data_IF_323078053095
#
_entry.id   IF_323078053095
#
_cell.length_a   1.000
_cell.length_b   1.000
_cell.length_c   1.000
_cell.angle_alpha   90.00
_cell.angle_beta   90.00
_cell.angle_gamma   90.00
#
_symmetry.space_group_name_H-M   'P 1'
#
loop_
_entity.id
_entity.type
_entity.pdbx_description
1 polymer ?
#
# COMPACT_ATOMS: atom_id res chain seq x y z
N UNK A 1 9.30 9.78 8.51
CA UNK A 1 8.05 9.95 7.91
C UNK A 1 7.75 8.11 8.15
N UNK A 2 5.96 8.02 8.98
CA UNK A 2 5.54 7.65 9.43
C UNK A 2 4.31 7.14 8.15
N UNK A 3 3.70 5.78 8.88
CA UNK A 3 2.41 5.65 8.70
C UNK A 3 1.47 5.57 9.55
N UNK A 4 0.15 5.73 9.37
CA UNK A 4 -0.78 5.23 10.57
C UNK A 4 -1.52 4.08 10.38
N UNK A 5 -1.58 3.06 11.40
CA UNK A 5 -2.04 1.48 10.75
C UNK A 5 -3.04 1.01 11.53
N UNK A 6 -4.08 2.15 12.18
CA UNK A 6 -5.15 1.69 12.34
C UNK A 6 -5.89 2.97 12.15
N UNK A 7 -7.53 2.80 11.90
CA UNK A 7 -8.45 4.23 12.27
C UNK A 7 -8.88 5.07 13.63
N UNK A 8 -8.40 5.85 13.74
CA UNK A 8 -8.33 6.98 14.80
C UNK A 8 -9.73 7.82 14.38
N UNK A 9 -11.06 7.77 14.78
CA UNK A 9 -11.69 8.93 14.74
C UNK A 9 -11.40 9.65 15.35
N UNK A 10 -10.96 9.68 16.39
CA UNK A 10 -10.97 10.63 17.78
C UNK A 10 -10.00 12.18 17.07
N UNK A 11 -8.69 11.52 16.70
CA UNK A 11 -7.65 12.15 16.33
C UNK A 11 -7.81 12.49 14.36
N UNK A 12 -9.26 11.84 13.83
CA UNK A 12 -9.26 12.01 12.59
C UNK A 12 -7.92 11.94 11.72
N UNK A 13 -7.37 10.73 12.13
CA UNK A 13 -6.22 9.44 11.32
C UNK A 13 -6.83 8.27 10.94
N UNK A 14 -6.17 7.86 9.45
CA UNK A 14 -7.05 6.47 9.06
C UNK A 14 -5.80 5.71 8.35
N UNK A 15 -5.93 4.13 8.91
CA UNK A 15 -5.02 3.70 8.53
C UNK A 15 -4.61 3.71 6.73
N UNK A 16 -3.22 4.49 7.24
CA UNK A 16 -2.55 4.18 5.55
C UNK A 16 -2.21 5.49 5.53
N UNK A 17 -2.74 6.30 6.36
CA UNK A 17 -2.40 7.94 6.04
C UNK A 17 -0.75 8.20 6.75
N UNK A 18 -0.48 8.85 5.99
CA UNK A 18 1.15 9.03 6.05
C UNK A 18 1.20 10.40 6.43
N UNK A 19 2.50 11.02 7.32
CA UNK A 19 2.61 12.07 7.88
C UNK A 19 4.12 11.89 7.95
N UNK A 20 4.45 12.93 8.82
CA UNK A 20 6.15 13.54 9.00
C UNK A 20 6.17 13.91 10.92
N UNK A 21 7.45 13.09 11.12
CA UNK A 21 7.26 13.38 13.14
C UNK A 21 7.54 14.99 12.13
N UNK A 22 7.74 16.16 13.72
CA UNK A 22 7.78 17.34 13.93
C UNK A 22 8.74 17.18 15.08
N UNK A 23 8.28 17.17 16.19
CA UNK A 23 8.87 16.85 17.65
C UNK A 23 8.50 15.52 17.72
N UNK A 24 9.91 15.13 18.81
CA UNK A 24 9.91 13.90 19.76
C UNK A 24 10.53 14.70 21.21
N UNK A 25 9.57 13.94 21.99
CA UNK A 25 9.75 14.17 23.72
C UNK A 25 9.61 13.15 24.37
N UNK A 26 10.36 12.99 25.51
CA UNK A 26 9.61 12.26 26.30
C UNK A 26 9.11 11.74 26.37
N UNK A 27 7.26 11.95 26.39
CA UNK A 27 6.36 11.59 27.01
C UNK A 27 5.89 11.50 25.35
N UNK A 28 5.57 12.43 24.41
CA UNK A 28 4.95 12.61 23.21
C UNK A 28 5.95 12.81 22.25
N UNK A 29 5.07 12.32 20.72
CA UNK A 29 5.45 12.42 19.49
C UNK A 29 4.43 13.34 18.85
N UNK A 30 4.84 14.36 18.16
CA UNK A 30 3.97 15.13 16.95
C UNK A 30 4.47 14.99 15.80
N UNK A 31 3.35 13.88 15.05
CA UNK A 31 3.34 14.29 13.42
C UNK A 31 2.61 15.08 12.54
N UNK A 32 2.92 15.54 11.64
CA UNK A 32 2.24 16.39 10.75
C UNK A 32 1.72 15.88 9.45
N UNK A 33 0.67 15.58 9.42
CA UNK A 33 -0.12 15.00 8.56
C UNK A 33 -0.83 15.44 7.06
N UNK A 34 0.00 16.53 6.96
CA UNK A 34 -0.10 18.12 6.23
C UNK A 34 -0.98 18.89 5.99
N UNK A 35 -2.48 18.46 6.46
CA UNK A 35 -4.07 19.40 7.03
C UNK A 35 -4.02 19.77 8.04
N UNK A 36 -3.02 18.69 9.32
CA UNK A 36 -3.16 18.80 10.82
C UNK A 36 -1.95 17.66 11.33
N UNK A 37 -2.17 18.78 12.55
CA UNK A 37 -0.94 18.25 13.29
C UNK A 37 -1.58 17.09 14.13
N UNK A 38 -1.13 15.76 14.85
CA UNK A 38 -1.37 15.13 15.48
C UNK A 38 -0.39 14.78 16.35
N UNK A 39 -0.58 14.49 18.08
CA UNK A 39 0.15 14.44 19.47
C UNK A 39 0.08 12.90 19.78
N UNK A 40 0.92 11.95 19.58
CA UNK A 40 0.59 10.42 20.16
C UNK A 40 1.68 10.80 21.71
N UNK A 41 0.60 10.35 22.61
CA UNK A 41 1.30 9.46 23.56
C UNK A 41 2.19 8.47 24.06
N UNK A 42 2.94 8.12 24.41
CA UNK A 42 3.83 6.42 24.48
C UNK A 42 3.06 5.52 24.04
N UNK A 43 1.97 5.19 25.10
CA UNK A 43 1.34 4.14 24.47
C UNK A 43 0.38 4.34 23.18
N UNK A 44 0.35 5.14 22.37
CA UNK A 44 -0.23 5.44 21.23
C UNK A 44 0.90 5.15 20.15
N UNK A 45 2.26 4.88 20.09
CA UNK A 45 3.10 5.02 19.45
C UNK A 45 2.92 3.59 18.53
N UNK A 46 2.25 2.70 18.80
CA UNK A 46 2.16 1.41 18.34
C UNK A 46 1.07 1.41 17.16
N UNK A 47 0.91 2.38 17.44
CA UNK A 47 -0.42 3.32 15.72
C UNK A 47 0.35 3.69 14.39
N UNK A 48 1.75 3.81 14.81
CA UNK A 48 2.68 3.88 13.80
C UNK A 48 3.20 3.23 13.39
N UNK A 49 3.99 3.15 12.40
CA UNK A 49 5.28 2.50 11.45
C UNK A 49 6.16 2.92 10.73
N UNK A 50 7.43 3.52 10.73
CA UNK A 50 7.99 3.56 9.67
C UNK A 50 7.50 3.78 8.49
N UNK A 51 7.30 4.84 7.55
CA UNK A 51 6.59 4.72 5.74
C UNK A 51 7.59 5.16 4.93
N UNK A 52 8.90 4.52 5.28
CA UNK A 52 10.27 4.62 4.07
C UNK A 52 10.20 3.90 3.00
N UNK A 53 9.15 3.21 2.91
CA UNK A 53 8.42 1.71 1.98
C UNK A 53 6.82 1.60 2.44
N UNK A 54 6.18 1.16 1.42
CA UNK A 54 4.99 0.78 1.74
C UNK A 54 4.43 -0.57 0.68
N UNK A 55 3.99 -1.47 1.19
CA UNK A 55 3.13 -2.75 0.51
C UNK A 55 2.40 -1.80 -0.33
N UNK A 56 2.83 -2.87 -2.32
CA UNK A 56 1.22 -2.49 -2.46
C UNK A 56 0.07 -2.66 -2.31
N UNK A 57 -0.50 -3.20 -1.31
CA UNK A 57 -1.60 -3.08 -0.99
C UNK A 57 -2.33 -2.30 -0.27
N UNK A 58 -0.99 -1.45 0.90
CA UNK A 58 -1.23 -0.18 1.74
C UNK A 58 -1.34 0.84 0.86
N UNK A 59 -0.67 0.85 -0.32
CA UNK A 59 -0.52 2.09 -1.53
C UNK A 59 -2.13 1.61 -2.36
N UNK A 60 -3.12 0.86 -1.87
CA UNK A 60 -4.31 1.06 -2.89
C UNK A 60 -4.89 2.42 -2.39
N UNK A 61 -5.64 2.82 -3.69
CA UNK A 61 -6.44 4.60 -3.05
C UNK A 61 -5.04 5.56 -3.27
N UNK A 62 -3.54 5.49 -3.18
CA UNK A 62 -2.97 6.82 -2.95
C UNK A 62 -1.99 6.49 -4.49
N UNK A 63 -1.48 7.67 -4.61
CA UNK A 63 -1.30 8.47 -5.90
C UNK A 63 0.20 9.10 -5.50
N UNK A 64 1.51 8.53 -6.01
CA UNK A 64 2.96 9.52 -5.98
C UNK A 64 3.58 9.82 -7.56
N UNK A 65 3.59 10.63 -7.30
CA UNK A 65 4.78 11.41 -8.53
C UNK A 65 5.79 9.92 -9.06
N UNK A 66 6.33 9.73 -8.07
CA UNK A 66 7.31 8.55 -8.47
C UNK A 66 7.29 7.72 -7.62
N UNK A 67 7.45 6.21 -8.42
CA UNK A 67 7.04 5.30 -7.90
C UNK A 67 8.27 4.13 -8.33
N UNK A 68 9.42 3.64 -6.78
CA UNK A 68 10.21 2.86 -7.46
C UNK A 68 9.77 1.35 -6.63
N UNK A 69 10.16 0.21 -7.79
CA UNK A 69 9.47 -0.87 -7.25
C UNK A 69 10.42 -2.09 -7.49
N UNK A 70 11.01 -2.50 -6.15
CA UNK A 70 11.97 -3.76 -6.23
C UNK A 70 11.23 -5.23 -6.47
N UNK A 71 11.70 -6.00 -7.81
CA UNK A 71 11.51 -6.65 -7.83
C UNK A 71 12.32 -7.87 -7.70
N UNK A 72 12.75 -9.01 -6.68
CA UNK A 72 13.74 -9.92 -6.87
C UNK A 72 12.70 -11.03 -7.04
N UNK A 73 13.40 -12.47 -7.59
CA UNK A 73 12.85 -13.55 -7.88
C UNK A 73 12.79 -14.36 -6.72
N UNK A 74 13.29 -13.75 -5.59
CA UNK A 74 13.11 -14.63 -3.77
C UNK A 74 11.48 -14.03 -3.92
N UNK A 75 11.10 -13.04 -3.98
CA UNK A 75 9.63 -13.32 -3.58
C UNK A 75 8.45 -13.87 -5.22
N UNK A 76 9.14 -14.70 -5.47
CA UNK A 76 8.27 -15.22 -6.70
C UNK A 76 6.64 -15.79 -6.55
N UNK A 77 6.36 -16.47 -5.36
CA UNK A 77 4.66 -15.92 -4.82
C UNK A 77 4.26 -14.44 -5.13
N UNK A 78 4.56 -13.22 -4.90
CA UNK A 78 4.24 -12.13 -4.87
C UNK A 78 4.59 -11.76 -6.90
N UNK A 79 5.23 -12.26 -7.55
CA UNK A 79 5.60 -12.01 -8.79
C UNK A 79 4.01 -11.89 -9.86
N UNK A 80 3.07 -11.41 -9.47
CA UNK A 80 1.88 -11.79 -10.05
C UNK A 80 1.26 -10.19 -11.24
N UNK A 81 0.69 -10.40 -12.17
CA UNK A 81 0.44 -9.74 -12.89
C UNK A 81 -0.03 -8.55 -12.63
N UNK A 82 -1.55 -8.83 -11.81
CA UNK A 82 -2.22 -7.89 -11.39
C UNK A 82 -1.34 -6.91 -9.87
N UNK A 83 -0.87 -7.65 -9.21
CA UNK A 83 0.27 -7.00 -8.19
C UNK A 83 1.29 -6.26 -8.87
N UNK A 84 1.93 -6.34 -9.59
CA UNK A 84 2.63 -5.47 -10.76
C UNK A 84 2.02 -4.33 -11.40
N UNK A 85 0.60 -4.78 -12.15
CA UNK A 85 0.11 -3.21 -12.65
C UNK A 85 -0.46 -2.54 -11.21
N UNK A 86 -0.79 -2.65 -10.00
CA UNK A 86 -1.26 -2.16 -9.18
C UNK A 86 -0.08 -0.69 -8.57
N UNK A 87 0.85 -2.01 -8.35
CA UNK A 87 1.94 -0.89 -8.37
C UNK A 87 2.11 -0.30 -9.35
N UNK A 88 2.09 -0.07 -10.68
CA UNK A 88 3.01 0.99 -11.52
C UNK A 88 1.73 1.76 -11.61
N UNK A 89 0.41 1.24 -11.08
CA UNK A 89 -0.73 2.19 -11.25
C UNK A 89 -0.64 3.55 -10.13
N UNK A 90 0.17 3.36 -9.21
CA UNK A 90 0.38 4.59 -8.36
C UNK A 90 1.07 5.33 -8.46
N UNK A 91 1.74 5.48 -9.82
CA UNK A 91 2.64 6.63 -10.15
C UNK A 91 2.17 7.36 -11.26
N UNK A 92 2.08 8.81 -10.67
CA UNK A 92 1.37 9.95 -11.87
C UNK A 92 2.12 10.32 -13.07
N UNK A 93 3.91 9.91 -12.34
CA UNK A 93 4.93 10.68 -13.27
C UNK A 93 5.80 9.95 -13.77
N UNK A 94 6.24 8.69 -12.94
CA UNK A 94 7.25 8.12 -12.79
C UNK A 94 7.47 6.52 -12.45
N UNK A 95 7.61 5.44 -13.31
CA UNK A 95 7.99 4.21 -12.39
C UNK A 95 9.31 3.49 -12.61
N UNK A 96 10.22 3.39 -11.67
CA UNK A 96 11.44 3.18 -11.81
C UNK A 96 11.33 1.40 -11.30
N UNK A 97 11.86 0.50 -12.09
CA UNK A 97 11.37 -1.22 -11.52
C UNK A 97 13.05 -1.24 -11.78
N UNK A 98 13.42 -1.58 -9.86
CA UNK A 98 14.73 -2.12 -9.95
C UNK A 98 14.71 -3.66 -9.49
N UNK A 99 15.84 -4.45 -10.40
CA UNK A 99 15.57 -6.31 -10.74
C UNK A 99 16.05 -6.32 -11.22
N UNK A 100 15.57 -8.31 -11.28
CA UNK A 100 16.38 -8.38 -12.40
C UNK A 100 15.16 -8.98 -13.69
N UNK A 101 15.44 -8.72 -15.06
CA UNK A 101 14.58 -9.24 -16.09
C UNK A 101 13.89 -10.45 -15.90
N UNK A 102 14.87 -11.38 -15.52
CA UNK A 102 13.81 -12.75 -15.19
C UNK A 102 12.06 -12.21 -13.94
N UNK A 103 12.78 -11.64 -12.84
CA UNK A 103 11.86 -11.30 -11.54
C UNK A 103 10.61 -10.37 -12.55
N UNK A 104 10.76 -9.73 -13.34
CA UNK A 104 10.21 -9.15 -13.92
C UNK A 104 9.20 -9.55 -15.30
N UNK A 105 9.59 -10.94 -16.08
CA UNK A 105 9.02 -11.59 -17.04
C UNK A 105 8.27 -13.00 -16.36
N UNK A 106 8.68 -13.17 -15.08
CA UNK A 106 7.76 -13.87 -14.20
C UNK A 106 6.60 -13.03 -13.86
N UNK A 107 6.48 -11.82 -13.36
CA UNK A 107 5.54 -10.93 -13.09
C UNK A 107 4.36 -10.77 -13.78
N UNK A 108 4.94 -10.34 -15.08
CA UNK A 108 4.05 -10.30 -16.41
C UNK A 108 3.46 -11.52 -17.17
N UNK A 109 4.20 -12.51 -16.93
CA UNK A 109 3.24 -13.70 -17.09
C UNK A 109 2.41 -14.50 -16.39
N UNK A 110 2.56 -14.22 -15.03
CA UNK A 110 2.30 -14.75 -14.21
C UNK A 110 0.58 -14.41 -13.75
N UNK A 111 -0.56 -15.35 -14.19
CA UNK A 111 -1.76 -14.60 -14.24
C UNK A 111 -2.72 -15.63 -13.43
N UNK A 112 -1.79 -15.91 -11.96
CA UNK A 112 -2.36 -16.29 -10.27
C UNK A 112 -3.38 -15.84 -9.86
N UNK A 113 -4.65 -15.62 -10.47
CA UNK A 113 -6.07 -14.96 -9.82
C UNK A 113 -6.45 -16.30 -9.84
N UNK A 114 -6.41 -16.13 -7.92
CA UNK A 114 -7.03 -17.39 -7.32
C UNK A 114 -8.79 -17.44 -8.49
N UNK A 115 -9.16 -18.13 -9.13
CA UNK A 115 -10.67 -18.43 -9.65
C UNK A 115 -11.61 -18.00 -7.88
N UNK A 116 -12.03 -16.84 -7.85
CA UNK A 116 -12.84 -16.90 -7.19
C UNK A 116 -14.44 -18.01 -7.67
N UNK A 117 -14.58 -18.95 -6.51
CA UNK A 117 -15.60 -19.75 -6.37
C UNK A 117 -17.02 -18.73 -5.78
N UNK A 118 -17.29 -17.80 -7.14
CA UNK A 118 -18.36 -17.14 -7.06
C UNK A 118 -19.55 -17.58 -8.10
N UNK A 119 -20.55 -18.77 -7.94
CA UNK A 119 -21.65 -18.64 -8.88
C UNK A 119 -22.46 -17.27 -9.63
N UNK A 120 -21.70 -15.95 -9.48
CA UNK A 120 -22.44 -14.82 -9.84
C UNK A 120 -22.64 -14.70 -11.28
N UNK A 121 -21.91 -15.35 -12.36
CA UNK A 121 -21.65 -15.38 -13.66
C UNK A 121 -23.01 -16.89 -14.09
N UNK A 122 -22.93 -17.26 -12.92
CA UNK A 122 -24.18 -19.04 -13.45
C UNK A 122 -25.36 -17.87 -13.02
N UNK A 123 -25.65 -17.51 -11.89
CA UNK A 123 -26.49 -17.28 -11.22
C UNK A 123 -27.27 -15.04 -12.50
N UNK A 124 -26.17 -14.85 -12.88
CA UNK A 124 -26.57 -14.02 -13.50
C UNK A 124 -26.98 -14.04 -15.22
N UNK A 125 -26.99 -15.51 -15.16
CA UNK A 125 -27.22 -16.30 -16.58
C UNK A 125 -28.50 -16.53 -16.14
N UNK A 126 -28.78 -17.45 -15.35
CA UNK A 126 -30.30 -18.00 -14.79
C UNK A 126 -31.05 -17.21 -14.66
N UNK A 127 -30.87 -15.71 -14.16
CA UNK A 127 -31.86 -14.59 -13.89
C UNK A 127 -32.28 -13.67 -15.43
N UNK A 128 -31.65 -13.97 -16.50
CA UNK A 128 -31.62 -13.35 -18.06
C UNK A 128 -32.36 -14.29 -18.81
N UNK A 129 -33.14 -15.34 -18.38
CA UNK A 129 -33.89 -16.10 -19.02
C UNK A 129 -35.50 -15.72 -17.89
#
# INVERSE_FOLDING_TARGET
KVMHIRNNYQKNVFNGDIGFIQDINNEKLTVDYFDHIVTYEKNELNELTLAYASSVHKSQGSEYKVVIIPLSTSHYIMLQRNLLYTAITRAKQKVIIIGSKKALMTAVQSNRTQKRYTLLAERLAHKLI
#
